data_IF_598540628647
#
_entry.id   IF_598540628647
#
_cell.length_a   1.000
_cell.length_b   1.000
_cell.length_c   1.000
_cell.angle_alpha   90.00
_cell.angle_beta   90.00
_cell.angle_gamma   90.00
#
_symmetry.space_group_name_H-M   'P 1'
#
loop_
_entity.id
_entity.type
_entity.pdbx_description
1 polymer ?
#
# COMPACT_ATOMS: atom_id res chain seq x y z
N UNK A 1 -10.80 -0.50 23.44
CA UNK A 1 -9.71 -1.57 22.83
C UNK A 1 -9.29 -2.44 22.34
N UNK A 2 -9.80 -3.40 23.30
CA UNK A 2 -9.30 -4.99 22.85
C UNK A 2 -10.82 -5.29 21.60
N UNK A 3 -11.87 -4.77 21.91
CA UNK A 3 -13.20 -5.11 20.82
C UNK A 3 -12.89 -4.76 19.36
N UNK A 4 -12.59 -3.37 19.20
CA UNK A 4 -11.99 -3.04 17.95
C UNK A 4 -10.92 -3.49 16.99
N UNK A 5 -9.71 -4.16 18.04
CA UNK A 5 -8.50 -4.94 17.40
C UNK A 5 -9.11 -6.23 17.04
N UNK A 6 -10.50 -6.90 17.49
CA UNK A 6 -11.25 -8.04 17.43
C UNK A 6 -11.95 -7.85 16.10
N UNK A 7 -12.66 -7.05 15.88
CA UNK A 7 -13.70 -6.45 14.71
C UNK A 7 -12.87 -6.20 13.55
N UNK A 8 -11.61 -5.48 13.84
CA UNK A 8 -10.49 -5.45 12.74
C UNK A 8 -9.81 -6.65 11.96
N UNK A 9 -10.00 -7.36 12.69
CA UNK A 9 -9.73 -8.84 12.92
C UNK A 9 -10.51 -9.83 12.12
N UNK A 10 -11.97 -9.61 12.09
CA UNK A 10 -12.90 -10.35 11.61
C UNK A 10 -13.44 -9.26 10.13
N UNK A 11 -12.89 -8.97 9.81
CA UNK A 11 -13.42 -7.89 8.35
C UNK A 11 -11.85 -8.32 7.40
N UNK A 12 -10.52 -8.80 7.80
CA UNK A 12 -9.99 -8.16 6.78
C UNK A 12 -9.07 -9.83 7.10
N UNK A 13 -8.48 -10.69 6.65
CA UNK A 13 -8.00 -11.91 6.78
C UNK A 13 -6.54 -11.08 6.27
N UNK A 14 -5.93 -10.94 7.50
CA UNK A 14 -4.45 -10.51 7.33
C UNK A 14 -3.61 -11.83 6.88
N UNK A 15 -3.18 -12.25 5.64
CA UNK A 15 -2.00 -12.88 5.57
C UNK A 15 -0.76 -12.11 6.37
N UNK A 16 -0.68 -13.05 7.57
CA UNK A 16 0.52 -12.88 7.77
C UNK A 16 1.45 -14.06 7.00
N UNK A 17 2.63 -13.72 7.33
CA UNK A 17 3.58 -15.35 6.63
C UNK A 17 3.35 -16.61 6.60
N UNK A 18 2.84 -16.67 7.79
CA UNK A 18 2.57 -17.76 8.13
C UNK A 18 1.58 -18.45 7.67
N UNK A 19 0.28 -17.97 7.40
CA UNK A 19 -0.80 -17.84 6.77
C UNK A 19 -1.06 -18.18 5.61
N UNK A 20 0.46 -17.18 5.19
CA UNK A 20 0.76 -16.84 3.33
C UNK A 20 1.48 -18.04 2.79
N UNK A 21 2.43 -18.90 3.90
CA UNK A 21 3.31 -19.81 3.72
C UNK A 21 2.76 -21.17 3.88
N UNK A 22 2.14 -21.54 4.58
CA UNK A 22 1.05 -22.46 4.65
C UNK A 22 -0.07 -22.56 3.82
N UNK A 23 -0.81 -21.89 3.50
CA UNK A 23 -1.22 -22.24 2.31
C UNK A 23 -0.93 -21.94 0.90
N UNK A 24 -0.81 -23.50 0.03
CA UNK A 24 -0.04 -23.69 -1.15
C UNK A 24 -0.56 -22.85 -2.06
N UNK A 25 -0.96 -21.31 -1.86
CA UNK A 25 -1.62 -20.11 -2.51
C UNK A 25 -1.56 -19.01 -3.01
N UNK A 26 0.00 -19.49 -3.37
CA UNK A 26 0.49 -17.96 -4.12
C UNK A 26 1.12 -18.31 -5.49
N UNK A 27 0.82 -19.67 -5.95
CA UNK A 27 1.38 -20.38 -7.53
C UNK A 27 0.76 -19.34 -7.98
N UNK A 28 -0.50 -18.51 -8.48
CA UNK A 28 -0.85 -17.89 -9.47
C UNK A 28 -0.60 -16.24 -9.44
N UNK A 29 -0.35 -15.65 -8.75
CA UNK A 29 -0.04 -14.45 -8.12
C UNK A 29 1.06 -13.91 -9.78
N UNK A 30 0.25 -12.55 -10.19
CA UNK A 30 1.30 -12.25 -11.70
C UNK A 30 1.06 -10.75 -11.01
N UNK A 31 0.15 -10.25 -10.95
CA UNK A 31 -0.23 -8.68 -11.28
C UNK A 31 -0.37 -7.83 -9.25
N UNK A 32 0.71 -6.86 -9.22
CA UNK A 32 0.87 -6.73 -7.46
C UNK A 32 0.18 -4.95 -7.90
N UNK A 33 -0.47 -4.72 -7.36
CA UNK A 33 -0.88 -3.87 -7.41
C UNK A 33 -0.37 -2.78 -5.57
N UNK A 34 0.53 -2.03 -6.17
CA UNK A 34 1.91 -1.16 -4.81
C UNK A 34 0.86 -0.17 -4.52
N UNK A 35 0.70 0.22 -3.40
CA UNK A 35 -0.03 1.67 -2.72
C UNK A 35 1.38 2.34 -1.53
N UNK A 36 1.10 3.47 -1.38
CA UNK A 36 1.05 4.44 -0.83
C UNK A 36 1.12 5.66 -0.49
N UNK A 37 -0.25 5.64 0.78
CA UNK A 37 -1.10 7.07 0.57
C UNK A 37 0.12 8.03 1.55
N UNK A 38 -0.32 9.22 0.96
CA UNK A 38 0.43 10.18 1.56
C UNK A 38 -0.80 10.56 2.48
N UNK A 39 -0.79 11.76 3.21
CA UNK A 39 -2.03 11.68 4.73
C UNK A 39 -1.71 13.03 5.03
N UNK A 40 -2.36 14.14 5.38
CA UNK A 40 -2.54 15.26 6.36
C UNK A 40 -1.80 14.63 7.73
N UNK A 41 -0.59 15.29 7.91
CA UNK A 41 0.00 15.29 8.98
C UNK A 41 1.09 16.42 10.32
N UNK A 42 1.04 17.03 11.25
CA UNK A 42 0.79 17.65 12.33
C UNK A 42 2.10 17.34 13.13
N UNK A 43 2.63 18.44 13.39
CA UNK A 43 4.29 18.17 14.30
C UNK A 43 3.67 17.67 15.77
N UNK A 44 2.69 19.07 15.77
CA UNK A 44 2.41 18.90 17.54
C UNK A 44 0.81 18.42 18.03
N UNK A 45 0.57 18.11 17.15
CA UNK A 45 -1.03 17.46 17.27
C UNK A 45 -1.34 15.96 16.53
N UNK A 46 -0.83 15.26 17.36
CA UNK A 46 -1.18 13.78 17.14
C UNK A 46 -2.90 13.49 17.32
N UNK A 47 -3.83 14.23 17.89
CA UNK A 47 -5.11 14.37 18.17
C UNK A 47 -5.94 14.34 16.39
N UNK A 48 -5.11 14.97 15.53
CA UNK A 48 -6.26 15.26 14.43
C UNK A 48 -6.43 13.91 13.75
N UNK A 49 -7.27 13.89 12.91
CA UNK A 49 -7.26 12.76 12.44
C UNK A 49 -6.82 12.79 10.64
N UNK A 50 -6.18 11.56 10.61
CA UNK A 50 -5.31 11.76 9.18
C UNK A 50 -6.45 11.85 7.90
N UNK A 51 -5.99 12.15 6.92
CA UNK A 51 -6.89 12.60 5.72
C UNK A 51 -6.18 12.20 4.52
N UNK A 52 -6.46 11.11 3.05
CA UNK A 52 -5.53 11.02 2.25
C UNK A 52 -5.24 12.30 1.57
N UNK A 53 -3.93 12.48 1.01
CA UNK A 53 -4.16 13.67 0.27
C UNK A 53 -3.37 13.49 -0.91
N UNK A 54 -2.95 12.39 -0.83
CA UNK A 54 -2.13 11.61 -2.48
C UNK A 54 -2.66 10.06 -2.90
N UNK A 55 -3.38 9.66 -3.41
CA UNK A 55 -3.87 7.97 -3.73
C UNK A 55 -3.17 7.39 -5.10
N UNK A 56 -1.76 6.93 -4.97
CA UNK A 56 -1.17 6.55 -5.83
C UNK A 56 -1.26 4.93 -5.68
N UNK A 57 -1.66 4.07 -7.27
CA UNK A 57 -1.47 2.85 -7.28
C UNK A 57 -0.26 2.58 -8.76
N UNK A 58 0.17 2.07 -8.20
CA UNK A 58 1.29 1.47 -9.71
C UNK A 58 0.78 -0.46 -9.88
N UNK A 59 0.39 -0.89 -11.01
CA UNK A 59 0.71 -2.49 -11.28
C UNK A 59 1.51 -2.96 -11.62
N UNK A 60 2.44 -3.76 -10.99
CA UNK A 60 3.56 -4.44 -11.46
C UNK A 60 2.92 -5.98 -11.95
N UNK A 61 3.95 -6.16 -13.40
CA UNK A 61 3.54 -7.42 -13.65
C UNK A 61 5.46 -8.19 -12.92
N UNK A 62 4.33 -9.23 -12.26
CA UNK A 62 5.67 -9.99 -11.46
C UNK A 62 6.70 -10.98 -12.63
N UNK A 63 5.79 -11.27 -14.13
CA UNK A 63 6.61 -11.84 -14.75
C UNK A 63 7.64 -11.17 -15.42
N UNK A 64 7.10 -9.89 -15.97
CA UNK A 64 7.74 -8.93 -16.85
C UNK A 64 9.15 -8.26 -16.13
N UNK A 65 9.02 -7.89 -14.94
CA UNK A 65 9.31 -6.83 -13.66
C UNK A 65 8.90 -5.39 -14.40
N UNK A 66 8.04 -5.20 -15.24
CA UNK A 66 7.57 -4.06 -15.68
C UNK A 66 6.82 -3.41 -14.95
N UNK A 67 6.43 -1.85 -14.48
CA UNK A 67 5.16 -1.18 -14.56
C UNK A 67 4.38 -1.23 -15.52
N UNK A 68 3.10 -1.56 -15.24
CA UNK A 68 2.29 -1.57 -16.55
C UNK A 68 1.42 -0.69 -16.67
N UNK A 69 1.00 0.54 -15.63
CA UNK A 69 -0.06 1.42 -15.33
C UNK A 69 -0.22 1.53 -13.84
N UNK A 70 -0.61 3.27 -13.71
CA UNK A 70 -1.10 3.69 -12.60
C UNK A 70 -2.38 4.43 -12.48
N UNK A 71 -2.25 4.40 -10.95
CA UNK A 71 -3.39 5.06 -10.44
C UNK A 71 -2.79 6.77 -9.94
N UNK A 72 -3.45 7.65 -10.23
CA UNK A 72 -2.73 8.42 -9.20
C UNK A 72 -3.85 10.18 -9.35
N UNK A 73 -3.85 10.58 -7.67
CA UNK A 73 -4.67 11.40 -7.49
C UNK A 73 -4.79 12.06 -6.47
N UNK A 74 -4.43 13.28 -6.39
CA UNK A 74 -4.61 14.11 -5.43
C UNK A 74 -5.74 14.50 -4.58
N UNK A 75 -5.67 14.11 -3.30
CA UNK A 75 -7.29 14.44 -2.75
C UNK A 75 -7.57 15.67 -2.03
N UNK A 76 -8.41 16.40 -2.27
CA UNK A 76 -8.80 17.48 -1.20
C UNK A 76 -9.18 17.13 0.33
N UNK A 77 -7.93 17.77 1.50
CA UNK A 77 -8.69 16.96 2.61
C UNK A 77 -9.61 17.76 2.98
N UNK A 78 -11.11 17.53 4.21
CA UNK A 78 -12.47 18.32 3.93
C UNK A 78 -12.51 18.54 5.47
N UNK A 79 -11.58 17.60 6.51
CA UNK A 79 -11.96 17.93 7.91
C UNK A 79 -10.72 18.66 8.54
N UNK A 80 -9.61 18.95 7.79
CA UNK A 80 -8.37 19.64 8.13
C UNK A 80 -7.84 19.89 6.30
N UNK A 81 -8.76 21.15 5.85
CA UNK A 81 -8.65 21.43 4.74
C UNK A 81 -6.94 22.39 4.04
N UNK A 82 -6.39 22.98 5.62
CA UNK A 82 -5.15 23.36 5.23
C UNK A 82 -3.91 22.09 5.90
N UNK A 83 -3.21 22.51 4.61
CA UNK A 83 -2.05 21.49 4.80
C UNK A 83 -0.83 22.77 6.28
N UNK A 84 -0.60 21.63 7.09
CA UNK A 84 0.45 22.30 7.93
C UNK A 84 1.83 22.41 7.22
N UNK A 85 2.94 23.19 7.57
CA UNK A 85 3.85 23.45 7.04
C UNK A 85 4.67 22.02 7.07
N UNK A 86 5.16 21.52 8.06
CA UNK A 86 5.32 20.29 8.22
C UNK A 86 4.89 19.23 7.32
N UNK A 87 3.69 18.75 7.46
CA UNK A 87 3.38 18.10 6.01
C UNK A 87 3.66 18.68 4.54
N UNK A 88 3.67 19.69 4.40
CA UNK A 88 4.23 20.43 3.05
C UNK A 88 5.43 19.92 3.20
N UNK A 89 6.48 20.19 3.94
CA UNK A 89 7.75 19.81 4.05
C UNK A 89 7.90 18.32 3.72
N UNK A 90 7.18 17.76 4.36
CA UNK A 90 7.70 15.91 4.38
C UNK A 90 7.35 15.73 3.04
N UNK A 91 6.08 15.62 2.82
CA UNK A 91 5.28 15.28 1.55
C UNK A 91 5.48 15.94 0.17
N UNK A 92 6.15 16.95 0.23
CA UNK A 92 6.26 17.82 -0.69
C UNK A 92 4.79 18.01 -1.50
N UNK A 93 4.00 17.98 -1.32
CA UNK A 93 2.19 17.95 -1.44
C UNK A 93 2.08 19.60 -1.38
N UNK A 94 1.70 20.36 -2.33
CA UNK A 94 1.19 22.11 -1.83
C UNK A 94 -0.30 22.12 -1.71
N UNK A 95 -0.69 23.40 -1.18
CA UNK A 95 -2.23 23.46 -0.47
C UNK A 95 -3.13 23.92 -1.93
N UNK A 96 -2.12 24.24 -2.92
CA UNK A 96 -2.73 24.07 -4.12
C UNK A 96 -2.67 22.76 -5.16
N UNK A 97 -2.22 22.10 -4.76
CA UNK A 97 -2.29 20.55 -5.46
C UNK A 97 -3.59 19.67 -4.75
N UNK A 98 -4.17 19.95 -3.28
CA UNK A 98 -5.09 19.62 -2.57
C UNK A 98 -6.68 20.84 -2.93
N UNK A 99 -6.57 21.80 -2.72
CA UNK A 99 -7.34 22.86 -2.83
C UNK A 99 -8.40 22.45 -3.75
N UNK A 100 -8.07 22.16 -4.91
CA UNK A 100 -9.21 22.03 -5.98
C UNK A 100 -8.93 20.45 -6.57
N UNK A 101 -8.64 19.54 -5.74
CA UNK A 101 -8.10 18.51 -5.86
C UNK A 101 -9.93 17.91 -5.89
N UNK A 102 -10.08 16.52 -6.23
CA UNK A 102 -11.42 16.15 -5.95
C UNK A 102 -11.27 15.29 -4.45
N UNK A 103 -12.49 15.64 -3.69
CA UNK A 103 -12.42 15.04 -2.64
C UNK A 103 -12.58 13.32 -2.54
N UNK A 104 -12.29 12.45 -1.43
CA UNK A 104 -12.23 11.11 -1.15
C UNK A 104 -13.09 10.48 -1.51
N UNK A 105 -14.08 10.71 -1.74
CA UNK A 105 -15.51 10.00 -2.01
C UNK A 105 -15.32 10.12 -3.68
N UNK A 106 -14.99 11.51 -3.97
CA UNK A 106 -14.77 11.07 -5.58
C UNK A 106 -13.74 10.72 -6.14
N UNK A 107 -12.65 10.18 -5.56
CA UNK A 107 -11.30 9.90 -5.73
C UNK A 107 -11.53 8.35 -5.56
N UNK A 108 -12.31 7.62 -4.64
CA UNK A 108 -12.84 6.80 -4.59
C UNK A 108 -13.30 5.75 -5.95
N UNK A 109 -14.37 6.69 -6.62
CA UNK A 109 -15.16 6.48 -7.54
C UNK A 109 -14.70 6.05 -8.84
N UNK A 110 -13.49 7.28 -8.84
CA UNK A 110 -12.43 7.03 -9.91
C UNK A 110 -11.70 5.92 -10.07
N UNK A 111 -11.27 5.99 -8.49
CA UNK A 111 -10.43 4.37 -8.67
C UNK A 111 -10.90 3.29 -8.86
N UNK A 112 -11.83 3.24 -8.23
CA UNK A 112 -12.82 1.73 -8.61
C UNK A 112 -13.31 1.79 -10.24
N UNK A 113 -13.57 2.81 -10.63
CA UNK A 113 -13.57 2.84 -12.25
C UNK A 113 -12.63 2.45 -12.85
N UNK A 114 -11.14 2.50 -12.29
CA UNK A 114 -10.00 2.59 -13.25
C UNK A 114 -9.10 1.29 -12.60
N UNK A 115 -9.84 0.65 -11.31
CA UNK A 115 -9.42 -0.82 -10.97
C UNK A 115 -10.10 -1.94 -11.92
N UNK A 116 -11.83 -1.55 -12.27
CA UNK A 116 -12.67 -2.46 -12.82
C UNK A 116 -11.74 -2.71 -14.67
N UNK A 117 -11.67 -1.32 -15.05
CA UNK A 117 -10.91 -1.46 -16.43
C UNK A 117 -9.80 -2.24 -16.45
N UNK A 118 -8.82 -1.67 -15.21
CA UNK A 118 -7.76 -2.66 -15.24
C UNK A 118 -7.83 -4.36 -14.82
N UNK A 119 -8.51 -4.90 -14.16
CA UNK A 119 -9.30 -6.36 -14.09
C UNK A 119 -9.28 -6.83 -15.26
N UNK A 120 -10.29 -5.88 -15.78
CA UNK A 120 -10.91 -6.99 -17.03
C UNK A 120 -9.96 -6.40 -18.32
N UNK A 121 -8.93 -5.49 -18.57
CA UNK A 121 -7.63 -5.52 -19.54
C UNK A 121 -6.79 -6.71 -19.33
N UNK A 122 -6.37 -6.97 -18.10
CA UNK A 122 -5.77 -8.06 -17.48
C UNK A 122 -6.13 -9.09 -17.24
N UNK A 123 -7.23 -9.50 -17.34
CA UNK A 123 -8.45 -10.97 -16.75
C UNK A 123 -7.50 -11.27 -15.80
N UNK A 124 -7.38 -10.43 -14.26
CA UNK A 124 -6.81 -10.47 -13.16
C UNK A 124 -8.58 -10.60 -12.19
N UNK A 125 -7.62 -11.22 -11.31
CA UNK A 125 -8.97 -11.45 -10.10
C UNK A 125 -8.37 -10.72 -8.83
N UNK A 126 -9.11 -10.29 -7.75
CA UNK A 126 -8.43 -10.37 -6.35
C UNK A 126 -9.65 -11.10 -5.45
N UNK A 127 -10.39 -12.18 -5.90
CA UNK A 127 -11.12 -13.13 -5.49
C UNK A 127 -9.69 -14.46 -4.38
N UNK A 128 -10.58 -14.17 -3.37
CA UNK A 128 -9.85 -15.15 -2.15
C UNK A 128 -9.04 -16.36 -2.87
N UNK A 129 -7.94 -17.00 -2.53
CA UNK A 129 -7.32 -18.54 -2.83
C UNK A 129 -8.63 -19.26 -3.31
N UNK A 130 -7.94 -19.97 -4.12
CA UNK A 130 -7.25 -20.32 -5.03
C UNK A 130 -6.83 -19.85 -6.63
N UNK A 131 -7.71 -18.88 -6.52
CA UNK A 131 -7.92 -18.67 -8.03
C UNK A 131 -7.60 -16.95 -8.29
N UNK A 132 -7.13 -16.36 -6.95
CA UNK A 132 -6.35 -14.95 -7.39
C UNK A 132 -5.31 -15.10 -7.69
N UNK A 133 -5.52 -14.12 -8.87
CA UNK A 133 -4.35 -13.58 -9.64
C UNK A 133 -3.66 -12.21 -9.16
N UNK A 134 -4.27 -11.72 -8.60
CA UNK A 134 -3.62 -10.24 -8.77
C UNK A 134 -3.92 -9.91 -7.05
N UNK A 135 -3.23 -8.81 -6.00
CA UNK A 135 -3.24 -8.50 -4.58
C UNK A 135 -2.76 -7.63 -4.46
N UNK A 136 -3.22 -6.29 -3.49
CA UNK A 136 -2.67 -5.31 -3.47
C UNK A 136 -1.25 -5.15 -2.14
N UNK A 137 -0.72 -4.22 -2.14
CA UNK A 137 0.68 -4.24 -1.59
C UNK A 137 0.81 -3.18 -1.33
N UNK A 138 1.05 -2.97 0.32
CA UNK A 138 1.49 -1.76 0.84
C UNK A 138 3.04 -1.86 1.26
N UNK A 139 3.94 -0.90 1.55
CA UNK A 139 5.15 -0.92 2.57
C UNK A 139 4.83 -1.35 3.97
N UNK A 140 3.47 -0.83 4.87
CA UNK A 140 3.07 -0.96 5.93
C UNK A 140 1.85 -1.03 5.65
N UNK A 141 0.83 -2.22 6.67
CA UNK A 141 -0.39 -1.96 6.51
C UNK A 141 -1.24 -1.23 6.98
N UNK A 142 -0.28 0.02 7.55
CA UNK A 142 -1.37 1.08 7.89
C UNK A 142 -1.72 2.24 6.61
N UNK A 143 -1.56 1.99 5.94
CA UNK A 143 -2.51 2.59 4.64
C UNK A 143 -3.61 2.22 4.41
N UNK A 144 -3.98 1.27 4.32
CA UNK A 144 -5.42 0.38 4.24
C UNK A 144 -5.71 0.26 5.72
N UNK A 145 -5.50 -0.20 6.44
CA UNK A 145 -5.76 -1.28 7.70
C UNK A 145 -6.42 0.26 9.17
N UNK A 146 -5.67 1.74 8.77
CA UNK A 146 -5.60 2.82 9.79
C UNK A 146 -5.89 3.87 8.65
N UNK A 147 -5.17 4.43 7.99
CA UNK A 147 -5.52 5.24 7.05
C UNK A 147 -7.00 5.49 6.39
N UNK A 148 -7.11 4.79 5.21
CA UNK A 148 -8.36 4.57 4.74
C UNK A 148 -9.31 3.83 5.33
N UNK A 149 -9.32 3.14 5.93
CA UNK A 149 -10.32 2.48 7.24
C UNK A 149 -11.03 3.26 7.72
N UNK A 150 -10.33 4.31 8.72
CA UNK A 150 -10.51 5.17 9.26
C UNK A 150 -11.07 6.56 9.00
N UNK A 151 -10.55 6.82 7.60
CA UNK A 151 -11.13 7.85 7.13
C UNK A 151 -12.32 7.63 6.37
N UNK A 152 -12.34 6.35 5.86
CA UNK A 152 -14.06 6.22 5.13
C UNK A 152 -14.92 5.75 6.06
N UNK A 153 -14.49 5.26 7.45
CA UNK A 153 -15.55 5.25 8.52
C UNK A 153 -15.67 6.75 8.76
N UNK A 154 -15.31 7.69 9.13
CA UNK A 154 -15.56 8.85 9.64
C UNK A 154 -16.58 9.48 8.68
N UNK A 155 -16.12 9.61 7.02
CA UNK A 155 -16.71 9.93 6.12
C UNK A 155 -17.98 9.29 5.49
N UNK A 156 -18.29 8.09 6.17
CA UNK A 156 -19.42 7.38 5.64
C UNK A 156 -19.57 6.94 4.15
N UNK A 157 -17.89 6.44 4.22
CA UNK A 157 -17.49 5.94 2.35
C UNK A 157 -17.49 4.54 2.51
N UNK A 158 -17.57 3.71 1.48
CA UNK A 158 -17.36 2.32 1.27
C UNK A 158 -15.78 2.18 0.85
N UNK A 159 -15.70 0.91 1.86
CA UNK A 159 -14.28 0.85 1.83
C UNK A 159 -14.13 -0.30 0.40
N UNK A 160 -12.67 -0.20 -0.62
CA UNK A 160 -12.98 -0.87 -1.82
C UNK A 160 -12.59 -2.52 -1.42
N UNK A 161 -13.38 -3.43 -1.34
CA UNK A 161 -13.56 -4.56 -1.03
C UNK A 161 -12.16 -6.10 -2.02
N UNK A 162 -11.63 -4.96 -2.61
CA UNK A 162 -10.35 -5.92 -4.05
C UNK A 162 -9.24 -5.77 -2.72
N UNK A 163 -9.04 -4.47 -1.89
CA UNK A 163 -7.96 -3.99 -0.63
C UNK A 163 -8.29 -5.07 0.49
N UNK A 164 -9.62 -5.48 0.56
CA UNK A 164 -9.24 -6.31 2.20
C UNK A 164 -8.21 -7.54 2.20
N UNK A 165 -7.70 -8.36 1.06
CA UNK A 165 -6.53 -8.84 0.80
C UNK A 165 -5.43 -8.14 0.18
N UNK A 166 -4.40 -8.44 0.91
CA UNK A 166 -3.46 -7.02 0.85
C UNK A 166 -2.08 -7.76 1.31
N UNK A 167 -0.50 -7.70 1.14
CA UNK A 167 0.42 -7.97 1.73
C UNK A 167 0.92 -6.50 2.18
N UNK A 168 1.40 -6.72 3.59
CA UNK A 168 1.85 -5.97 4.43
C UNK A 168 3.57 -6.52 4.18
N UNK A 169 4.58 -5.61 3.25
CA UNK A 169 5.79 -6.00 2.56
C UNK A 169 6.94 -5.64 3.43
N UNK A 170 6.30 -4.64 4.31
CA UNK A 170 7.83 -4.65 5.54
C UNK A 170 7.69 -6.20 6.43
N UNK A 171 6.31 -6.05 6.66
CA UNK A 171 6.26 -7.60 7.51
C UNK A 171 7.27 -8.83 7.06
N UNK A 172 7.09 -8.97 5.75
CA UNK A 172 7.55 -10.09 4.48
C UNK A 172 9.28 -9.73 5.05
N UNK A 173 10.06 -8.47 4.62
CA UNK A 173 10.94 -8.09 4.18
C UNK A 173 11.46 -8.40 6.06
N UNK A 174 10.98 -7.81 7.03
CA UNK A 174 11.49 -8.18 7.98
C UNK A 174 11.59 -9.81 9.00
N UNK A 175 10.87 -10.28 8.42
CA UNK A 175 11.22 -11.68 8.40
C UNK A 175 12.05 -12.36 7.50
N UNK A 176 12.20 -11.79 6.52
CA UNK A 176 13.10 -12.59 5.61
C UNK A 176 14.47 -12.04 6.18
N UNK A 177 15.16 -10.54 6.74
CA UNK A 177 16.52 -10.45 7.34
C UNK A 177 16.30 -10.98 8.64
N UNK A 178 15.38 -11.53 9.20
CA UNK A 178 15.39 -12.30 10.79
C UNK A 178 16.30 -14.03 9.97
N UNK A 179 15.65 -14.09 9.03
CA UNK A 179 16.02 -15.61 8.45
C UNK A 179 17.52 -15.82 8.06
N UNK A 180 18.19 -14.92 8.05
CA UNK A 180 19.58 -14.30 7.43
C UNK A 180 20.27 -14.25 8.44
N UNK A 181 19.88 -14.67 9.70
CA UNK A 181 20.48 -13.66 11.25
C UNK A 181 21.09 -12.60 11.16
N UNK A 182 20.33 -11.53 10.42
CA UNK A 182 20.82 -10.12 10.58
C UNK A 182 20.29 -9.66 11.30
N UNK A 183 20.76 -9.77 12.67
CA UNK A 183 20.46 -9.33 13.73
C UNK A 183 19.58 -8.59 14.33
N UNK A 184 19.06 -8.21 15.34
CA UNK A 184 18.39 -6.90 15.89
C UNK A 184 16.73 -7.14 15.26
N UNK A 185 15.78 -6.11 15.87
CA UNK A 185 14.67 -6.42 15.56
C UNK A 185 14.62 -4.99 14.84
N UNK A 186 15.01 -5.26 13.02
CA UNK A 186 15.09 -3.92 11.96
C UNK A 186 13.48 -2.66 11.83
N UNK A 187 14.35 -1.91 12.64
CA UNK A 187 12.93 -0.69 12.54
C UNK A 187 12.96 0.68 11.44
N UNK A 188 14.15 0.12 10.18
CA UNK A 188 13.94 1.07 9.13
C UNK A 188 13.13 1.22 8.68
N UNK A 189 12.87 2.60 7.96
CA UNK A 189 12.03 2.95 6.73
C UNK A 189 12.44 1.85 5.22
N UNK A 190 11.63 2.62 4.53
CA UNK A 190 11.73 1.79 2.72
C UNK A 190 12.66 2.31 2.13
N UNK A 191 13.32 3.58 2.44
CA UNK A 191 14.71 3.86 1.97
C UNK A 191 15.39 2.92 2.76
N UNK A 192 15.87 2.72 4.05
CA UNK A 192 16.87 1.77 4.70
C UNK A 192 17.07 0.73 4.25
N UNK A 193 15.60 0.17 4.07
CA UNK A 193 15.30 -1.43 3.42
C UNK A 193 16.14 -0.99 1.84
N UNK A 194 15.79 -0.66 1.09
CA UNK A 194 16.41 -0.64 -0.38
C UNK A 194 17.83 -0.66 0.06
N UNK A 195 18.10 0.42 0.93
CA UNK A 195 19.93 0.53 0.56
C UNK A 195 20.73 -0.80 1.19
N UNK A 196 19.90 -1.57 1.91
CA UNK A 196 20.07 -2.74 2.63
C UNK A 196 20.65 -3.97 1.31
N UNK A 197 20.01 -3.44 0.87
CA UNK A 197 19.83 -4.77 -0.49
C UNK A 197 20.41 -4.35 -1.60
N UNK A 198 21.34 -2.77 -1.84
CA UNK A 198 22.04 -2.40 -2.84
C UNK A 198 21.04 -1.77 -3.83
N UNK A 199 20.17 -1.17 -3.37
CA UNK A 199 19.12 -0.19 -4.34
C UNK A 199 19.11 0.72 -3.66
N UNK A 200 19.47 2.35 -4.59
CA UNK A 200 18.57 3.29 -3.64
C UNK A 200 17.55 3.90 -4.23
N UNK A 201 17.02 4.94 -3.31
CA UNK A 201 15.49 5.39 -3.43
C UNK A 201 15.62 6.18 -4.89
N UNK A 202 14.55 6.08 -5.41
CA UNK A 202 14.38 7.04 -6.83
C UNK A 202 13.04 7.88 -6.80
N UNK A 203 13.13 9.10 -6.64
CA UNK A 203 12.73 10.36 -6.75
C UNK A 203 12.31 10.91 -5.34
N UNK A 204 11.28 11.10 -4.88
CA UNK A 204 10.86 11.83 -3.60
C UNK A 204 10.66 11.60 -2.63
N UNK A 205 11.49 10.77 -0.91
CA UNK A 205 10.57 10.31 0.00
C UNK A 205 9.81 10.92 0.57
N UNK A 206 8.79 10.01 0.95
CA UNK A 206 7.18 10.89 0.72
C UNK A 206 6.75 11.70 0.27
N UNK A 207 6.72 10.72 -1.25
CA UNK A 207 6.20 11.46 -2.29
C UNK A 207 5.30 9.76 -2.72
N UNK A 208 3.60 9.48 -2.86
CA UNK A 208 3.12 8.28 -2.32
C UNK A 208 3.55 7.70 -3.72
N UNK A 209 3.58 8.29 -4.87
CA UNK A 209 3.53 7.36 -5.73
C UNK A 209 5.17 6.89 -6.26
N UNK A 210 6.53 8.00 -5.67
CA UNK A 210 7.70 7.38 -5.92
C UNK A 210 7.63 6.05 -5.28
N UNK A 211 7.27 6.48 -3.29
CA UNK A 211 7.00 5.36 -2.70
C UNK A 211 6.45 3.83 -2.67
N UNK A 212 5.37 4.17 -3.75
CA UNK A 212 4.63 2.94 -4.57
C UNK A 212 5.61 2.03 -5.32
N UNK A 213 6.24 3.37 -6.20
CA UNK A 213 7.44 2.52 -7.36
C UNK A 213 8.56 2.00 -6.96
N UNK A 214 9.26 2.88 -5.46
CA UNK A 214 10.17 1.95 -4.67
C UNK A 214 9.82 0.92 -3.82
N UNK A 215 8.45 0.28 -3.53
CA UNK A 215 7.99 -0.81 -2.50
C UNK A 215 7.97 -1.61 -3.76
N UNK A 216 7.46 -1.20 -5.24
CA UNK A 216 7.45 -2.27 -6.58
C UNK A 216 8.58 -2.88 -6.96
N UNK A 217 10.13 -2.16 -6.32
CA UNK A 217 11.24 -2.20 -6.65
C UNK A 217 12.01 -3.04 -5.75
N UNK A 218 11.74 -3.05 -4.46
CA UNK A 218 11.69 -4.09 -3.51
C UNK A 218 11.34 -5.24 -3.32
N UNK A 219 9.69 -5.15 -3.92
CA UNK A 219 8.76 -6.64 -4.19
C UNK A 219 9.86 -7.44 -4.86
N UNK A 220 10.28 -6.63 -5.97
CA UNK A 220 10.64 -7.64 -7.22
C UNK A 220 12.07 -8.23 -6.36
N UNK A 221 12.60 -7.86 -5.78
CA UNK A 221 13.88 -8.15 -5.33
C UNK A 221 13.82 -9.16 -4.23
N UNK A 222 12.39 -9.03 -3.23
CA UNK A 222 12.12 -10.21 -2.55
C UNK A 222 11.65 -11.46 -3.67
N UNK A 223 10.57 -10.81 -4.63
CA UNK A 223 10.37 -12.18 -5.49
C UNK A 223 12.01 -12.86 -6.50
N UNK A 224 12.44 -12.28 -6.74
CA UNK A 224 13.77 -12.82 -6.92
C UNK A 224 14.99 -13.54 -6.44
N UNK A 225 14.31 -13.60 -4.88
CA UNK A 225 15.33 -14.24 -3.40
C UNK A 225 14.26 -15.38 -3.23
N UNK A 226 13.17 -15.71 -4.25
CA UNK A 226 12.50 -16.69 -4.00
C UNK A 226 11.82 -16.50 -2.26
N UNK A 227 11.46 -15.35 -1.77
CA UNK A 227 11.07 -14.81 -0.34
C UNK A 227 9.51 -15.06 -0.58
N UNK A 228 8.99 -14.99 -1.09
CA UNK A 228 7.78 -15.31 -1.90
C UNK A 228 7.52 -16.16 -2.47
N UNK A 229 7.30 -17.28 -1.87
CA UNK A 229 7.36 -18.54 -2.83
C UNK A 229 5.96 -18.67 -3.65
N UNK A 230 6.20 -17.94 -4.92
CA UNK A 230 5.22 -17.77 -5.48
C UNK A 230 5.38 -18.91 -6.62
N UNK A 231 5.48 -20.00 -5.75
CA UNK A 231 6.26 -21.11 -6.63
C UNK A 231 5.26 -21.58 -7.78
N UNK A 232 5.75 -21.25 -9.20
CA UNK A 232 5.60 -22.12 -10.61
C UNK A 232 5.65 -23.52 -10.20
N UNK A 233 5.13 -24.77 -10.43
CA UNK A 233 5.38 -25.57 -10.58
C UNK A 233 4.22 -26.41 -11.27
#
# INVERSE_FOLDING_TARGET
MQKTINEAKRIGAFYDFNTFAQNSLTNNLRWFFILDFESTCFEDDIKKPAEIIEFPVVILDSVTGTLIDSFQSFVKPTENPELSVFCSNLTGIQQCDVENAPTLAVVLRKFEHWLRKAKENLGCSFKGQPTSTAIFVTWTDWDISTCLWDECRRKKLPLPGDMLNRIDLKAIFQQWLGSHKIGQKWRGGLKDALNLIGLHFEGRPHRGIDDARNTSRLLLHLLSKNVLNFATS
#
